data_IF_193765731920
#
_entry.id   IF_193765731920
#
_cell.length_a   1.000
_cell.length_b   1.000
_cell.length_c   1.000
_cell.angle_alpha   90.00
_cell.angle_beta   90.00
_cell.angle_gamma   90.00
#
_symmetry.space_group_name_H-M   'P 1'
#
loop_
_entity.id
_entity.type
_entity.pdbx_description
1 polymer ?
#
# COMPACT_ATOMS: atom_id res chain seq x y z
N UNK A 1 -2.37 -9.22 21.27
CA UNK A 1 -1.15 -9.17 21.49
C UNK A 1 -1.58 -8.17 23.05
N UNK A 2 -1.18 -8.63 23.91
CA UNK A 2 -1.13 -8.12 25.22
C UNK A 2 0.00 -7.08 25.63
N UNK A 3 -0.58 -5.72 26.36
CA UNK A 3 0.28 -4.54 26.61
C UNK A 3 1.07 -5.27 27.73
N UNK A 4 2.67 -5.54 27.86
CA UNK A 4 3.29 -6.00 29.39
C UNK A 4 2.61 -5.23 30.32
N UNK A 5 1.91 -6.25 31.39
CA UNK A 5 1.50 -5.54 32.71
C UNK A 5 2.87 -5.42 33.65
N UNK A 6 3.88 -5.42 33.69
CA UNK A 6 4.93 -4.59 34.37
C UNK A 6 5.98 -3.79 33.08
N UNK A 7 6.71 -3.07 34.06
CA UNK A 7 7.50 -2.29 32.92
C UNK A 7 8.55 -2.96 32.18
N UNK A 8 8.60 -3.13 30.94
CA UNK A 8 10.19 -4.02 30.56
C UNK A 8 11.36 -3.50 30.52
N UNK A 9 11.91 -3.90 31.15
CA UNK A 9 13.39 -3.52 30.33
C UNK A 9 13.87 -3.64 29.38
N UNK A 10 14.86 -2.50 28.84
CA UNK A 10 14.97 -1.94 27.75
C UNK A 10 15.44 -3.23 26.79
N UNK A 11 15.81 -4.22 26.82
CA UNK A 11 16.44 -5.21 26.04
C UNK A 11 15.30 -6.26 25.60
N UNK A 12 13.81 -6.66 27.09
CA UNK A 12 12.46 -7.08 26.90
C UNK A 12 11.85 -6.13 25.82
N UNK A 13 11.87 -4.57 26.11
CA UNK A 13 10.87 -3.70 25.37
C UNK A 13 11.13 -4.28 23.60
N UNK A 14 12.15 -4.02 23.44
CA UNK A 14 12.83 -4.24 21.95
C UNK A 14 12.42 -5.53 21.54
N UNK A 15 12.77 -6.39 22.46
CA UNK A 15 12.50 -7.95 21.78
C UNK A 15 10.60 -8.06 21.92
N UNK A 16 9.92 -7.98 23.01
CA UNK A 16 8.48 -7.98 22.67
C UNK A 16 8.28 -7.29 21.51
N UNK A 17 8.83 -6.04 20.98
CA UNK A 17 8.45 -4.78 19.69
C UNK A 17 8.66 -5.48 18.50
N UNK A 18 10.40 -6.38 18.35
CA UNK A 18 10.46 -7.16 16.95
C UNK A 18 9.53 -8.36 17.06
N UNK A 19 9.59 -8.99 17.78
CA UNK A 19 8.48 -10.34 17.70
C UNK A 19 7.13 -10.29 17.32
N UNK A 20 6.42 -8.97 18.12
CA UNK A 20 5.32 -8.49 17.82
C UNK A 20 5.07 -7.71 15.90
N UNK A 21 6.08 -6.72 15.95
CA UNK A 21 6.26 -7.12 14.31
C UNK A 21 6.29 -7.63 13.51
N UNK A 22 7.23 -8.77 13.36
CA UNK A 22 7.57 -9.43 12.57
C UNK A 22 6.18 -10.60 12.75
N UNK A 23 5.87 -11.07 13.83
CA UNK A 23 4.32 -12.16 13.70
C UNK A 23 3.44 -11.28 12.97
N UNK A 24 2.94 -10.09 13.22
CA UNK A 24 2.06 -9.54 12.20
C UNK A 24 2.12 -9.23 10.99
N UNK A 25 3.91 -9.01 10.52
CA UNK A 25 3.94 -9.21 9.11
C UNK A 25 3.96 -10.48 8.54
N UNK A 26 4.48 -11.32 9.26
CA UNK A 26 3.92 -12.85 8.77
C UNK A 26 2.47 -13.01 7.79
N UNK A 27 1.64 -12.60 9.09
CA UNK A 27 0.31 -13.13 9.53
C UNK A 27 -0.02 -11.97 8.30
N UNK A 28 0.02 -11.11 7.61
CA UNK A 28 -0.43 -10.04 6.66
C UNK A 28 0.27 -10.71 5.45
N UNK A 29 1.30 -11.31 5.17
CA UNK A 29 1.46 -11.77 4.16
C UNK A 29 0.79 -13.37 3.57
N UNK A 30 0.65 -13.84 4.96
CA UNK A 30 -0.60 -14.77 4.76
C UNK A 30 -1.94 -14.62 4.41
N UNK A 31 -2.26 -13.50 5.16
CA UNK A 31 -3.85 -12.87 4.18
C UNK A 31 -3.76 -12.66 3.13
N UNK A 32 -2.85 -11.77 2.63
CA UNK A 32 -2.49 -11.46 1.43
C UNK A 32 -2.80 -12.61 -0.14
N UNK A 33 -1.97 -13.56 0.56
CA UNK A 33 -1.98 -14.99 0.08
C UNK A 33 -3.22 -15.45 -0.34
N UNK A 34 -3.91 -15.48 1.20
CA UNK A 34 -5.13 -16.08 0.93
C UNK A 34 -6.08 -14.79 -0.09
N UNK A 35 -5.64 -14.05 0.03
CA UNK A 35 -6.52 -12.71 -0.64
C UNK A 35 -6.27 -13.22 -2.20
N UNK A 36 -5.08 -13.41 -2.65
CA UNK A 36 -4.66 -13.82 -4.41
C UNK A 36 -5.44 -15.11 -4.52
N UNK A 37 -5.32 -15.89 -3.46
CA UNK A 37 -6.03 -17.05 -4.41
C UNK A 37 -7.78 -17.35 -4.33
N UNK A 38 -8.04 -16.66 -3.02
CA UNK A 38 -9.53 -16.16 -3.47
C UNK A 38 -10.01 -15.22 -4.58
N UNK A 39 -9.56 -14.33 -5.15
CA UNK A 39 -9.96 -13.63 -6.12
C UNK A 39 -9.14 -14.35 -7.49
N UNK A 40 -8.50 -15.27 -7.49
CA UNK A 40 -7.85 -16.36 -8.46
C UNK A 40 -9.00 -17.07 -9.04
N UNK A 41 -9.66 -17.58 -8.13
CA UNK A 41 -10.69 -18.86 -8.09
C UNK A 41 -12.09 -17.20 -8.95
N UNK A 42 -12.39 -16.62 -8.65
CA UNK A 42 -13.20 -15.60 -9.15
C UNK A 42 -13.12 -15.15 -10.41
N UNK A 43 -14.09 -16.15 -11.25
CA UNK A 43 -13.69 -15.90 -12.55
C UNK A 43 -14.44 -14.45 -13.65
N UNK A 44 -13.66 -13.14 -13.22
CA UNK A 44 -13.61 -11.95 -13.81
C UNK A 44 -12.16 -11.22 -13.48
N UNK A 45 -11.03 -11.17 -14.29
CA UNK A 45 -10.48 -10.49 -14.57
C UNK A 45 -10.20 -8.58 -14.17
N UNK A 46 -10.55 -8.60 -13.02
CA UNK A 46 -10.14 -7.07 -12.31
C UNK A 46 -8.66 -6.69 -11.87
N UNK A 47 -7.91 -7.38 -12.02
CA UNK A 47 -6.46 -7.12 -11.98
C UNK A 47 -6.04 -5.73 -11.36
N UNK A 48 -6.99 -4.75 -11.77
CA UNK A 48 -6.82 -3.47 -10.98
C UNK A 48 -7.60 -3.28 -9.42
N UNK A 49 -8.98 -3.96 -9.49
CA UNK A 49 -9.61 -4.19 -7.77
C UNK A 49 -8.44 -4.81 -6.87
N UNK A 50 -8.13 -6.23 -7.52
CA UNK A 50 -7.25 -6.64 -6.85
C UNK A 50 -5.55 -6.28 -6.30
N UNK A 51 -5.29 -5.45 -7.28
CA UNK A 51 -3.64 -4.32 -7.20
C UNK A 51 -4.43 -3.56 -5.72
N UNK A 52 -5.29 -2.44 -6.15
CA UNK A 52 -5.86 -2.05 -5.27
C UNK A 52 -6.31 -2.14 -4.01
N UNK A 53 -6.76 -3.48 -3.45
CA UNK A 53 -6.82 -4.12 -2.51
C UNK A 53 -6.18 -4.68 -1.82
N UNK A 54 -5.17 -5.00 -2.34
CA UNK A 54 -3.93 -5.43 -1.91
C UNK A 54 -3.04 -4.31 -1.22
N UNK A 55 -3.21 -2.90 -2.23
CA UNK A 55 -2.02 -1.75 -1.49
C UNK A 55 -3.41 -1.41 -0.49
N UNK A 56 -4.86 -1.17 -0.05
CA UNK A 56 -5.37 -1.16 0.71
C UNK A 56 -5.48 -1.54 2.25
N UNK A 57 -4.89 -3.34 2.06
CA UNK A 57 -4.82 -4.57 2.99
C UNK A 57 -3.32 -3.93 3.62
N UNK A 58 -2.15 -3.69 3.05
CA UNK A 58 -0.90 -3.16 3.11
C UNK A 58 -1.23 -1.88 4.17
N UNK A 59 -1.43 -1.19 3.66
CA UNK A 59 -1.76 0.15 4.24
C UNK A 59 -2.31 0.09 5.51
N UNK A 60 -3.50 -0.56 5.78
CA UNK A 60 -4.03 -1.02 6.95
C UNK A 60 -3.18 -1.58 7.89
N UNK A 61 -2.60 -2.86 7.20
CA UNK A 61 -1.49 -3.76 8.19
C UNK A 61 -0.55 -2.90 8.62
N UNK A 62 0.40 -1.54 8.08
CA UNK A 62 1.12 -0.61 8.20
C UNK A 62 0.95 0.05 9.30
N UNK A 63 -0.48 1.11 9.27
CA UNK A 63 -0.92 1.41 10.13
C UNK A 63 -1.08 0.70 11.73
N UNK A 64 -1.25 -0.41 11.98
CA UNK A 64 -1.91 -1.62 12.97
C UNK A 64 -0.39 -2.05 13.13
N UNK A 65 0.95 -1.93 12.49
CA UNK A 65 2.31 -2.58 12.44
C UNK A 65 2.56 -1.58 13.69
N UNK A 66 2.14 0.02 13.07
CA UNK A 66 2.96 1.18 13.49
C UNK A 66 2.45 1.45 15.36
N UNK A 67 1.35 1.12 15.21
CA UNK A 67 0.52 1.03 16.56
C UNK A 67 1.22 0.59 17.72
N UNK A 68 1.89 -0.87 17.83
CA UNK A 68 2.28 -2.32 18.30
C UNK A 68 2.83 -1.21 18.98
N UNK A 69 3.86 -0.87 18.67
CA UNK A 69 5.07 -0.78 19.34
C UNK A 69 4.47 0.97 20.94
N UNK A 70 3.70 1.62 20.33
CA UNK A 70 3.02 2.73 21.15
C UNK A 70 2.78 2.40 22.45
N UNK A 71 2.32 1.44 22.92
CA UNK A 71 1.83 1.18 24.29
C UNK A 71 3.35 0.48 24.90
N UNK A 72 4.08 -0.18 24.43
CA UNK A 72 5.32 -0.72 25.03
C UNK A 72 6.61 0.45 25.22
N UNK A 73 6.63 1.51 24.33
CA UNK A 73 7.69 2.68 24.80
C UNK A 73 6.66 3.46 25.75
N UNK A 74 5.35 3.87 25.04
CA UNK A 74 4.93 4.57 26.17
C UNK A 74 5.10 4.38 27.80
N UNK A 75 4.78 3.16 28.15
CA UNK A 75 4.93 2.57 29.64
C UNK A 75 6.55 3.02 29.56
N UNK A 76 7.30 2.68 29.16
CA UNK A 76 8.92 2.92 28.89
C UNK A 76 9.24 3.63 29.59
N UNK A 77 9.02 5.18 28.74
CA UNK A 77 9.09 6.34 28.55
C UNK A 77 8.57 7.24 30.28
N UNK A 78 7.46 6.56 30.33
CA UNK A 78 6.59 7.02 31.73
C UNK A 78 7.36 6.17 32.97
N UNK A 79 8.61 5.51 32.69
CA UNK A 79 9.10 4.96 34.04
C UNK A 79 9.96 6.12 34.77
N UNK A 80 9.10 6.93 35.79
CA UNK A 80 9.97 7.62 36.92
C UNK A 80 11.07 7.64 37.32
N UNK A 81 11.60 5.97 37.46
CA UNK A 81 13.16 5.57 37.86
C UNK A 81 13.95 6.13 37.69
N UNK A 82 13.83 6.90 35.81
CA UNK A 82 15.09 7.13 34.82
C UNK A 82 14.96 8.53 35.41
N UNK A 83 14.18 9.45 36.31
CA UNK A 83 14.08 11.04 37.00
C UNK A 83 13.15 11.75 35.89
N UNK A 84 12.11 12.29 37.00
CA UNK A 84 11.34 13.01 35.73
C UNK A 84 11.21 13.76 35.11
N UNK A 85 12.52 14.61 34.58
CA UNK A 85 12.23 15.55 33.30
C UNK A 85 12.93 14.89 32.59
N UNK A 86 13.57 13.46 32.88
CA UNK A 86 14.13 12.54 31.61
C UNK A 86 13.19 11.82 30.95
N UNK A 87 11.79 11.52 31.81
CA UNK A 87 10.66 10.82 31.47
C UNK A 87 9.70 11.90 30.62
N UNK A 88 9.65 12.96 31.01
CA UNK A 88 8.51 13.97 31.01
C UNK A 88 8.76 14.35 29.09
N UNK A 89 9.86 14.96 29.23
CA UNK A 89 10.93 15.40 28.00
C UNK A 89 10.89 14.11 26.50
N UNK A 90 11.44 12.51 26.96
CA UNK A 90 11.49 11.61 25.80
C UNK A 90 9.71 11.22 25.27
N UNK A 91 8.99 11.50 26.35
CA UNK A 91 7.41 10.97 26.34
C UNK A 91 7.24 12.01 25.58
N UNK A 92 7.05 13.14 25.55
CA UNK A 92 6.63 14.30 24.57
C UNK A 92 7.45 13.95 23.39
N UNK A 93 8.77 14.10 23.15
CA UNK A 93 9.19 13.72 22.05
C UNK A 93 8.81 12.43 21.09
N UNK A 94 9.12 11.40 21.68
CA UNK A 94 8.13 10.01 21.48
C UNK A 94 7.02 10.06 20.67
N UNK A 95 5.99 10.84 21.63
CA UNK A 95 4.63 11.05 21.18
C UNK A 95 4.52 12.30 20.12
N UNK A 96 5.56 13.18 19.63
CA UNK A 96 5.17 13.95 18.50
C UNK A 96 5.92 13.44 17.36
N UNK A 97 6.67 12.82 17.29
CA UNK A 97 7.09 11.75 15.88
C UNK A 97 6.11 10.45 15.93
N UNK A 98 5.71 10.21 16.87
CA UNK A 98 4.53 9.27 16.63
C UNK A 98 3.33 9.61 16.49
N UNK A 99 2.88 10.52 16.58
CA UNK A 99 2.00 11.27 15.76
C UNK A 99 1.80 11.90 14.46
N UNK A 100 3.62 12.21 13.77
CA UNK A 100 3.33 12.79 12.60
C UNK A 100 3.30 11.51 11.85
N UNK A 101 3.94 10.26 12.15
CA UNK A 101 4.03 9.31 11.45
C UNK A 101 2.90 8.27 11.34
N UNK A 102 1.62 8.39 12.59
CA UNK A 102 0.58 7.88 12.13
C UNK A 102 0.03 8.61 11.34
N UNK A 103 0.09 9.82 11.33
CA UNK A 103 -0.67 10.78 10.27
C UNK A 103 -0.16 10.30 8.96
N UNK A 104 1.07 10.45 8.71
CA UNK A 104 1.30 10.01 7.22
C UNK A 104 0.49 8.79 6.61
N UNK A 105 0.99 7.72 7.60
CA UNK A 105 0.08 6.67 7.36
C UNK A 105 -1.16 6.38 6.93
N UNK A 106 -1.91 7.28 8.26
CA UNK A 106 -3.36 7.06 7.86
C UNK A 106 -3.84 8.34 6.63
N UNK A 107 -3.18 9.48 6.18
CA UNK A 107 -3.27 9.81 5.25
C UNK A 107 -2.85 9.12 4.08
N UNK A 108 -1.91 8.02 3.89
CA UNK A 108 -1.60 7.23 3.08
C UNK A 108 -3.41 6.25 2.64
N UNK A 109 -3.50 5.59 3.74
CA UNK A 109 -4.71 4.64 4.34
C UNK A 109 -5.84 5.29 3.35
N UNK A 110 -6.13 6.44 3.60
CA UNK A 110 -7.18 7.00 3.11
C UNK A 110 -7.27 7.21 1.58
N UNK A 111 -5.76 7.59 1.32
CA UNK A 111 -5.73 7.69 -0.08
C UNK A 111 -6.01 6.48 -1.25
N UNK A 112 -5.31 5.04 -0.64
CA UNK A 112 -5.89 4.03 -1.06
C UNK A 112 -6.99 3.56 -0.81
N UNK A 113 -7.90 3.94 0.13
CA UNK A 113 -9.29 3.77 0.16
C UNK A 113 -9.95 4.55 -0.75
N UNK A 114 -9.93 5.75 -1.20
CA UNK A 114 -10.52 6.61 -2.10
C UNK A 114 -10.07 6.06 -3.37
N UNK A 115 -8.70 5.36 -3.77
CA UNK A 115 -8.35 5.13 -4.64
C UNK A 115 -9.62 3.55 -5.41
N UNK A 116 -9.71 2.86 -4.52
CA UNK A 116 -10.56 1.69 -4.69
C UNK A 116 -12.10 2.19 -5.37
N UNK A 117 -12.40 4.06 -4.81
CA UNK A 117 -13.60 4.30 -4.89
C UNK A 117 -13.70 4.91 -6.77
N UNK A 118 -11.93 5.10 -6.82
CA UNK A 118 -12.03 6.24 -8.14
C UNK A 118 -11.86 5.10 -9.48
N UNK A 119 -12.72 5.46 -10.18
CA UNK A 119 -12.64 4.97 -11.63
C UNK A 119 -11.91 5.71 -12.63
N UNK A 120 -11.59 6.45 -12.28
CA UNK A 120 -10.80 7.46 -12.76
C UNK A 120 -9.40 7.21 -13.37
N UNK A 121 -9.02 7.58 -15.07
CA UNK A 121 -7.65 7.14 -15.22
C UNK A 121 -6.80 8.27 -15.58
N UNK A 122 -6.12 8.06 -14.62
CA UNK A 122 -5.15 9.54 -14.41
C UNK A 122 -4.20 9.21 -15.64
N UNK A 123 -3.83 8.27 -16.39
CA UNK A 123 -3.26 8.05 -18.01
C UNK A 123 -3.51 8.52 -19.22
N UNK A 124 -4.82 8.47 -19.58
CA UNK A 124 -5.53 8.51 -20.35
C UNK A 124 -7.54 8.89 -20.74
N UNK A 125 -7.54 8.62 -21.41
CA UNK A 125 -8.97 8.89 -21.91
C UNK A 125 -9.91 7.44 -22.58
N UNK A 126 -11.13 6.71 -22.07
CA UNK A 126 -11.09 6.12 -22.20
C UNK A 126 -12.40 6.26 -24.26
N UNK A 127 -11.70 5.38 -24.99
CA UNK A 127 -12.05 5.67 -26.30
C UNK A 127 -12.93 5.18 -26.63
N UNK A 128 -13.28 6.03 -27.92
CA UNK A 128 -15.03 5.95 -28.61
C UNK A 128 -15.15 4.46 -29.43
N UNK A 129 -15.66 4.30 -30.02
CA UNK A 129 -16.06 3.11 -30.94
C UNK A 129 -15.46 3.34 -32.58
N UNK A 130 -15.62 4.66 -32.77
CA UNK A 130 -15.00 5.46 -33.62
C UNK A 130 -13.49 5.52 -33.76
N UNK A 131 -13.16 5.61 -33.09
CA UNK A 131 -11.61 5.67 -32.46
C UNK A 131 -10.70 4.18 -32.50
N UNK A 132 -11.55 3.29 -31.91
CA UNK A 132 -10.94 1.81 -31.82
C UNK A 132 -11.28 1.41 -33.54
N UNK A 133 -12.06 1.50 -34.24
CA UNK A 133 -12.28 1.14 -35.63
C UNK A 133 -11.31 1.74 -36.30
N UNK A 134 -10.72 2.89 -36.30
CA UNK A 134 -10.07 3.81 -37.00
C UNK A 134 -8.45 3.12 -36.84
N UNK A 135 -8.26 2.78 -35.68
CA UNK A 135 -6.85 2.55 -35.35
C UNK A 135 -6.86 1.10 -34.91
N UNK A 136 -7.70 0.22 -35.30
CA UNK A 136 -7.63 -1.21 -35.03
C UNK A 136 -8.07 -1.75 -33.83
N UNK A 137 -8.45 -2.88 -33.62
CA UNK A 137 -9.22 -3.21 -32.43
C UNK A 137 -8.27 -4.11 -31.55
N UNK A 138 -7.68 -4.55 -31.81
CA UNK A 138 -6.36 -5.47 -31.00
C UNK A 138 -5.77 -5.08 -30.39
N UNK A 139 -5.62 -5.18 -28.80
CA UNK A 139 -4.75 -4.49 -27.72
C UNK A 139 -3.27 -5.28 -28.64
N UNK A 140 -1.98 -4.47 -28.44
CA UNK A 140 -0.99 -4.45 -28.63
C UNK A 140 0.08 -5.61 -27.53
N UNK A 141 -0.74 -5.45 -26.17
CA UNK A 141 -0.25 -6.45 -24.65
C UNK A 141 -0.79 -8.04 -25.03
N UNK A 142 -2.26 -7.70 -24.78
CA UNK A 142 -2.94 -9.13 -24.97
C UNK A 142 -3.60 -9.75 -25.78
N UNK A 143 -3.02 -9.09 -27.26
CA UNK A 143 -3.14 -9.53 -28.55
C UNK A 143 -4.72 -9.61 -29.00
N UNK A 144 -5.73 -9.43 -27.86
CA UNK A 144 -6.92 -10.18 -28.31
C UNK A 144 -7.55 -8.66 -28.13
N UNK A 145 -9.22 -8.62 -28.78
CA UNK A 145 -9.62 -7.58 -28.77
C UNK A 145 -9.89 -6.76 -27.61
N UNK A 146 -10.06 -5.27 -28.17
CA UNK A 146 -9.78 -4.35 -26.82
C UNK A 146 -11.16 -4.74 -25.85
N UNK A 147 -10.90 -4.70 -24.66
CA UNK A 147 -11.93 -4.71 -23.44
C UNK A 147 -11.58 -3.14 -22.89
N UNK A 148 -13.01 -2.28 -22.83
CA UNK A 148 -12.99 -1.25 -21.92
C UNK A 148 -11.47 -0.36 -22.63
N UNK A 149 -11.35 0.15 -24.01
CA UNK A 149 -10.15 0.58 -24.96
C UNK A 149 -10.10 2.00 -24.26
N UNK A 150 -8.17 1.95 -23.51
CA UNK A 150 -7.91 3.27 -23.42
C UNK A 150 -7.19 3.71 -23.91
N UNK A 151 -7.64 5.31 -24.16
CA UNK A 151 -6.08 6.11 -25.32
C UNK A 151 -5.35 6.76 -24.47
N UNK A 152 -4.32 6.44 -24.81
CA UNK A 152 -3.31 7.42 -23.76
C UNK A 152 -2.74 8.39 -24.25
N UNK A 153 -2.25 9.66 -23.04
CA UNK A 153 -1.81 11.13 -23.82
C UNK A 153 -1.01 10.59 -24.95
N UNK A 154 -0.24 9.76 -25.41
CA UNK A 154 1.00 9.83 -26.75
C UNK A 154 0.25 8.64 -27.61
N UNK A 155 -1.39 8.75 -27.82
CA UNK A 155 -2.37 8.42 -28.65
C UNK A 155 -2.24 7.13 -28.97
N UNK A 156 -1.80 5.76 -28.17
CA UNK A 156 -1.90 4.43 -27.87
C UNK A 156 -2.98 4.17 -27.23
N UNK A 157 -3.55 2.88 -27.97
CA UNK A 157 -4.78 2.18 -26.84
C UNK A 157 -4.24 0.91 -26.39
N UNK A 158 -4.74 0.48 -25.86
CA UNK A 158 -4.81 -0.68 -24.83
C UNK A 158 -6.08 -1.53 -23.79
N UNK A 159 -6.12 -2.26 -24.02
CA UNK A 159 -7.36 -2.39 -23.01
C UNK A 159 -6.83 -1.32 -21.57
N UNK A 160 -8.13 -1.29 -20.52
CA UNK A 160 -7.82 -1.00 -19.48
C UNK A 160 -7.08 -1.91 -18.60
N UNK A 161 -7.28 -2.82 -18.42
CA UNK A 161 -7.06 -3.54 -17.71
C UNK A 161 -5.44 -4.02 -17.71
N UNK A 162 -4.96 -3.99 -18.96
CA UNK A 162 -3.75 -4.46 -19.34
C UNK A 162 -2.77 -3.12 -19.35
N UNK A 163 -3.22 -2.09 -19.64
CA UNK A 163 -2.09 -0.66 -19.56
C UNK A 163 -2.34 -0.58 -17.97
N UNK A 164 -2.96 -0.96 -17.18
CA UNK A 164 -3.03 -0.60 -15.78
C UNK A 164 -2.01 -1.63 -15.23
N UNK A 165 -1.91 -2.66 -15.88
CA UNK A 165 -0.57 -3.72 -15.09
C UNK A 165 0.58 -3.28 -15.57
N UNK A 166 0.58 -3.15 -16.66
CA UNK A 166 1.32 -2.45 -16.86
C UNK A 166 2.67 -0.91 -16.48
N UNK A 167 1.53 -0.08 -16.14
CA UNK A 167 1.65 0.77 -15.05
C UNK A 167 2.11 0.49 -13.72
N UNK A 168 2.00 -0.65 -13.24
CA UNK A 168 2.23 -0.98 -11.77
C UNK A 168 4.07 -1.32 -12.13
N UNK A 169 4.53 -1.64 -13.08
CA UNK A 169 5.59 -2.18 -13.18
C UNK A 169 6.84 -0.93 -13.80
N UNK A 170 6.14 -0.40 -14.69
CA UNK A 170 6.95 0.61 -15.61
C UNK A 170 5.81 1.57 -16.04
N UNK A 171 6.88 3.02 -16.06
CA UNK A 171 5.75 4.27 -16.15
C UNK A 171 5.74 4.88 -17.73
N UNK A 172 5.77 3.75 -18.26
CA UNK A 172 6.10 4.42 -19.88
C UNK A 172 5.21 3.45 -21.06
N UNK A 173 4.84 4.51 -21.52
CA UNK A 173 3.79 3.47 -22.88
C UNK A 173 4.52 2.39 -23.22
N UNK A 174 3.99 0.79 -23.80
CA UNK A 174 4.53 0.37 -24.24
C UNK A 174 4.93 0.02 -25.22
N UNK A 175 4.45 0.65 -26.60
CA UNK A 175 5.10 1.02 -27.58
C UNK A 175 5.42 2.15 -28.26
N UNK A 176 5.32 3.21 -27.46
CA UNK A 176 6.30 4.78 -28.21
C UNK A 176 7.56 4.94 -26.43
N UNK A 177 7.26 4.30 -25.10
CA UNK A 177 8.28 4.51 -24.28
C UNK A 177 8.09 6.10 -23.68
N UNK A 178 7.13 6.52 -23.92
CA UNK A 178 6.69 7.89 -23.81
C UNK A 178 6.42 7.90 -21.97
N UNK A 179 6.64 8.68 -21.33
CA UNK A 179 6.52 8.63 -20.12
C UNK A 179 4.93 9.08 -19.51
N UNK A 180 4.35 8.63 -18.87
CA UNK A 180 2.92 8.42 -18.31
C UNK A 180 2.49 8.68 -17.04
N UNK A 181 2.61 10.41 -16.55
CA UNK A 181 2.45 11.31 -15.50
C UNK A 181 3.02 10.19 -13.85
N UNK A 182 4.14 10.72 -12.98
CA UNK A 182 4.00 9.52 -12.09
C UNK A 182 2.87 9.84 -10.93
N UNK A 183 2.00 8.75 -10.62
CA UNK A 183 1.72 8.38 -9.33
C UNK A 183 2.58 8.67 -8.37
N UNK A 184 2.17 9.93 -7.47
CA UNK A 184 2.92 9.79 -6.18
C UNK A 184 3.12 9.09 -5.16
N UNK A 185 2.08 8.29 -5.42
CA UNK A 185 1.64 6.90 -4.49
C UNK A 185 2.62 5.57 -4.89
N UNK A 186 3.15 5.28 -4.01
CA UNK A 186 3.79 3.71 -4.03
C UNK A 186 2.73 2.62 -4.07
N UNK A 187 2.42 1.91 -5.07
CA UNK A 187 1.35 0.96 -5.30
C UNK A 187 2.03 -0.37 -4.28
N UNK A 188 1.11 -1.51 -4.11
CA UNK A 188 1.30 -2.87 -3.75
C UNK A 188 0.62 -3.44 -4.44
N UNK A 189 0.55 -3.03 -5.42
CA UNK A 189 -0.63 -3.97 -6.54
C UNK A 189 -0.29 -5.25 -6.64
N UNK A 190 0.93 -5.43 -6.37
CA UNK A 190 1.84 -6.90 -6.88
C UNK A 190 1.97 -7.62 -5.39
N UNK A 191 1.43 -6.79 -4.50
CA UNK A 191 1.60 -7.95 -2.96
C UNK A 191 2.57 -8.11 -1.97
N UNK A 192 3.74 -7.07 -2.37
CA UNK A 192 4.88 -6.39 -1.80
C UNK A 192 4.06 -6.22 -0.50
N UNK A 193 5.58 -6.38 0.46
CA UNK A 193 5.38 -6.23 1.96
C UNK A 193 6.22 -5.30 2.24
N UNK A 194 5.56 -3.81 3.41
CA UNK A 194 7.30 -3.17 3.33
C UNK A 194 8.17 -4.04 4.28
N UNK A 195 9.54 -4.14 4.26
CA UNK A 195 10.34 -4.91 4.95
C UNK A 195 11.08 -3.92 6.28
N UNK A 196 10.61 -2.96 5.86
CA UNK A 196 10.95 -2.17 7.59
C UNK A 196 10.71 -2.31 8.56
N UNK A 197 10.97 -2.33 9.41
CA UNK A 197 10.45 -2.48 10.79
C UNK A 197 10.21 -1.50 11.62
N UNK A 198 8.84 -1.66 12.29
CA UNK A 198 8.50 -0.81 12.97
C UNK A 198 8.93 -0.47 14.37
N UNK A 199 10.23 -0.03 14.96
CA UNK A 199 10.57 -0.34 16.04
C UNK A 199 10.37 0.75 16.94
N UNK A 200 9.96 1.75 16.62
CA UNK A 200 9.74 3.36 16.80
C UNK A 200 7.94 3.19 16.95
#
# INVERSE_FOLDING_TARGET
>A
MLPPKAIPPFWHAIFIIVVNDTLVRQASMIFKCFLLMYYKNSRGRNYRKQGQLLTLVEYLMLLYRSLLPTPVWYRFFLNKDYGSLFSSLMTGLYLTFKLTSVVEKVQSFFTALKALSRKEVHYGSYATTEQVNAAGDLCAICQEKMHTPVLLRCKHMFCEDCVSEWFERERTCPLCRALVKPADLKSFGDGSTSLFFQIF
#
